data_IF_799990514281
#
_entry.id   IF_799990514281
#
_cell.length_a   1.000
_cell.length_b   1.000
_cell.length_c   1.000
_cell.angle_alpha   90.00
_cell.angle_beta   90.00
_cell.angle_gamma   90.00
#
_symmetry.space_group_name_H-M   'P 1'
#
loop_
_entity.id
_entity.type
_entity.pdbx_description
1 polymer ?
#
# COMPACT_ATOMS: atom_id res chain seq x y z
N UNK A 1 22.80 -28.94 11.96
CA UNK A 1 21.43 -29.08 11.21
C UNK A 1 21.56 -28.75 9.95
N UNK A 2 21.90 -29.62 8.90
CA UNK A 2 21.96 -28.93 7.64
C UNK A 2 21.50 -27.55 6.57
N UNK A 3 22.30 -26.95 6.24
CA UNK A 3 21.91 -25.49 5.63
C UNK A 3 21.15 -26.00 4.71
N UNK A 4 20.42 -27.24 4.00
CA UNK A 4 19.36 -27.93 2.80
C UNK A 4 18.11 -27.44 3.92
N UNK A 5 18.03 -27.88 4.72
CA UNK A 5 16.75 -28.01 5.46
C UNK A 5 16.48 -26.88 6.18
N UNK A 6 17.22 -25.91 6.72
CA UNK A 6 16.63 -24.01 6.85
C UNK A 6 16.28 -23.55 5.38
N UNK A 7 16.58 -24.18 4.70
CA UNK A 7 17.08 -23.31 2.65
C UNK A 7 15.45 -23.36 2.57
N UNK A 8 15.40 -25.21 2.97
CA UNK A 8 13.60 -25.88 2.69
C UNK A 8 12.50 -25.13 3.06
N UNK A 9 12.76 -24.67 5.24
CA UNK A 9 11.97 -24.35 5.40
C UNK A 9 11.49 -23.01 5.46
N UNK A 10 12.35 -21.81 4.91
CA UNK A 10 11.83 -20.43 4.44
C UNK A 10 11.41 -20.74 2.89
N UNK A 11 11.88 -21.11 1.46
CA UNK A 11 11.22 -21.38 0.61
C UNK A 11 9.50 -21.69 0.95
N UNK A 12 9.19 -22.79 2.10
CA UNK A 12 7.74 -23.85 1.86
C UNK A 12 7.19 -22.47 2.59
N UNK A 13 7.84 -21.65 3.40
CA UNK A 13 7.10 -20.22 4.41
C UNK A 13 6.37 -19.37 3.34
N UNK A 14 7.62 -18.93 2.73
CA UNK A 14 7.03 -17.61 1.72
C UNK A 14 6.27 -18.17 0.72
N UNK A 15 6.12 -19.66 0.09
CA UNK A 15 5.52 -19.73 -0.71
C UNK A 15 3.63 -20.29 0.05
N UNK A 16 3.69 -20.57 1.47
CA UNK A 16 3.08 -20.27 1.86
C UNK A 16 2.22 -19.00 2.63
N UNK A 17 2.81 -18.23 2.90
CA UNK A 17 2.37 -16.66 2.67
C UNK A 17 2.25 -15.77 1.85
N UNK A 18 2.95 -16.18 0.46
CA UNK A 18 1.81 -15.88 -0.81
C UNK A 18 0.65 -16.43 -1.21
N UNK A 19 0.48 -17.71 -1.13
CA UNK A 19 -0.71 -18.54 -1.15
C UNK A 19 -1.71 -17.95 -0.53
N UNK A 20 -1.50 -17.65 0.68
CA UNK A 20 -2.14 -17.03 1.75
C UNK A 20 -2.58 -16.03 1.25
N UNK A 21 -1.84 -15.16 0.83
CA UNK A 21 -1.92 -13.54 0.70
C UNK A 21 -2.56 -13.26 -0.92
N UNK A 22 -2.08 -14.64 -1.72
CA UNK A 22 -3.15 -14.72 -2.73
C UNK A 22 -4.49 -14.89 -2.79
N UNK A 23 -4.74 -15.52 -2.24
CA UNK A 23 -6.12 -16.66 -1.65
C UNK A 23 -7.23 -15.59 -0.75
N UNK A 24 -6.60 -14.63 0.01
CA UNK A 24 -7.02 -13.09 0.68
C UNK A 24 -7.46 -12.25 -0.37
N UNK A 25 -6.26 -12.04 -1.36
CA UNK A 25 -6.57 -11.21 -2.66
C UNK A 25 -7.85 -11.15 -2.96
N UNK A 26 -8.30 -13.06 -3.64
CA UNK A 26 -8.51 -13.42 -4.71
C UNK A 26 -9.87 -13.46 -3.99
N UNK A 27 -10.18 -13.74 -2.39
CA UNK A 27 -11.17 -13.65 -1.87
C UNK A 27 -12.15 -11.85 -2.07
N UNK A 28 -11.49 -11.05 -1.83
CA UNK A 28 -11.30 -9.71 -1.36
C UNK A 28 -12.11 -9.08 -2.86
N UNK A 29 -11.28 -9.67 -3.96
CA UNK A 29 -11.68 -9.35 -5.02
C UNK A 29 -12.90 -10.03 -6.17
N UNK A 30 -13.56 -11.17 -5.10
CA UNK A 30 -14.85 -11.30 -5.52
C UNK A 30 -15.59 -11.35 -5.06
N UNK A 31 -15.40 -10.78 -3.95
CA UNK A 31 -16.10 -10.39 -2.37
C UNK A 31 -16.80 -9.04 -3.44
N UNK A 32 -15.64 -7.60 -4.02
CA UNK A 32 -16.45 -6.77 -4.62
C UNK A 32 -16.67 -6.73 -6.27
N UNK A 33 -16.23 -8.06 -6.62
CA UNK A 33 -16.64 -8.02 -8.22
C UNK A 33 -18.68 -9.24 -7.88
N UNK A 34 -18.71 -9.85 -7.18
CA UNK A 34 -19.86 -10.14 -7.27
C UNK A 34 -20.82 -9.26 -6.65
N UNK A 35 -20.59 -7.85 -5.55
CA UNK A 35 -21.54 -6.72 -5.96
C UNK A 35 -21.64 -6.20 -7.14
N UNK A 36 -21.07 -6.47 -7.83
CA UNK A 36 -21.09 -5.60 -9.44
C UNK A 36 -22.61 -6.53 -10.14
N UNK A 37 -22.80 -7.94 -9.84
CA UNK A 37 -23.29 -8.55 -10.56
C UNK A 37 -24.43 -8.76 -9.56
N UNK A 38 -24.71 -8.55 -8.77
CA UNK A 38 -26.16 -9.11 -7.61
C UNK A 38 -26.06 -7.49 -6.65
N UNK A 39 -27.03 -6.28 -7.74
CA UNK A 39 -27.10 -5.37 -7.41
C UNK A 39 -27.83 -4.96 -5.76
N UNK A 40 -28.56 -6.16 -6.12
CA UNK A 40 -29.56 -6.22 -4.18
C UNK A 40 -28.61 -6.62 -3.13
N UNK A 41 -28.51 -6.12 -2.13
CA UNK A 41 -27.73 -6.30 -1.00
C UNK A 41 -28.22 -7.20 -0.53
N UNK A 42 -29.21 -7.71 -0.04
CA UNK A 42 -29.79 -9.14 0.37
C UNK A 42 -29.25 -10.21 -0.20
N UNK A 43 -29.16 -10.76 -1.29
CA UNK A 43 -28.79 -11.52 -2.78
C UNK A 43 -27.18 -11.78 -2.40
N UNK A 44 -26.53 -10.25 -2.53
CA UNK A 44 -24.87 -10.34 -2.62
C UNK A 44 -24.79 -11.04 -1.47
N UNK A 45 -25.61 -10.11 0.02
CA UNK A 45 -24.79 -10.97 1.23
C UNK A 45 -25.01 -12.56 1.09
N UNK A 46 -26.05 -13.12 0.68
CA UNK A 46 -26.31 -14.99 0.84
C UNK A 46 -25.80 -15.63 0.16
N UNK A 47 -24.61 -14.89 -1.30
CA UNK A 47 -23.85 -15.29 -2.12
C UNK A 47 -22.59 -15.37 -1.02
N UNK A 48 -22.08 -14.24 -0.83
CA UNK A 48 -21.02 -14.05 -0.34
C UNK A 48 -20.68 -14.93 0.59
N UNK A 49 -21.73 -15.55 1.79
CA UNK A 49 -21.86 -16.66 2.29
C UNK A 49 -21.45 -18.24 2.12
N UNK A 50 -22.38 -18.35 1.03
CA UNK A 50 -21.84 -19.03 0.17
C UNK A 50 -20.41 -19.42 -0.20
N UNK A 51 -19.86 -18.35 -0.83
CA UNK A 51 -18.55 -18.51 -1.23
C UNK A 51 -17.83 -18.46 -0.48
N UNK A 52 -17.70 -18.02 0.76
CA UNK A 52 -17.09 -18.15 2.16
C UNK A 52 -16.73 -19.69 2.69
N UNK A 53 -17.95 -19.54 2.86
CA UNK A 53 -18.24 -21.72 3.03
C UNK A 53 -17.56 -22.18 2.23
N UNK A 54 -17.53 -22.41 0.95
CA UNK A 54 -16.84 -23.11 -0.14
C UNK A 54 -14.85 -22.92 0.27
N UNK A 55 -14.37 -21.47 0.21
CA UNK A 55 -13.20 -21.06 0.54
C UNK A 55 -12.91 -21.91 2.35
N UNK A 56 -13.64 -21.92 3.56
CA UNK A 56 -13.36 -22.67 4.68
C UNK A 56 -13.82 -23.98 4.60
N UNK A 57 -13.90 -24.65 3.48
CA UNK A 57 -14.10 -26.13 3.28
C UNK A 57 -12.67 -26.83 2.88
N UNK A 58 -11.88 -25.72 2.40
CA UNK A 58 -10.57 -26.09 1.75
C UNK A 58 -9.63 -25.51 2.86
N UNK A 59 -9.46 -24.64 3.76
CA UNK A 59 -8.59 -24.04 4.46
C UNK A 59 -7.37 -25.04 5.20
N UNK A 60 -7.95 -25.68 5.59
CA UNK A 60 -6.73 -26.61 6.61
C UNK A 60 -6.78 -28.28 5.79
N UNK A 61 -6.51 -27.86 3.92
CA UNK A 61 -5.49 -28.52 3.40
C UNK A 61 -4.01 -28.48 3.97
N UNK A 62 -3.09 -29.87 3.77
CA UNK A 62 -1.43 -29.47 3.81
C UNK A 62 -0.74 -29.79 2.85
N UNK A 63 -1.68 -30.20 1.98
CA UNK A 63 -0.59 -30.41 0.66
C UNK A 63 -0.75 -29.42 -0.30
N UNK A 64 0.44 -28.49 -0.25
CA UNK A 64 0.57 -27.36 -1.27
C UNK A 64 0.55 -27.54 -2.63
N UNK A 65 0.68 -28.78 -3.35
CA UNK A 65 0.31 -29.30 -4.48
C UNK A 65 -1.03 -29.03 -4.80
N UNK A 66 -2.02 -29.47 -3.86
CA UNK A 66 -3.66 -29.39 -4.27
C UNK A 66 -4.03 -28.22 -3.86
N UNK A 67 -3.46 -27.71 -3.20
CA UNK A 67 -3.70 -26.42 -2.94
C UNK A 67 -3.23 -25.52 -3.95
N UNK A 68 -2.38 -25.54 -4.43
CA UNK A 68 -1.82 -24.47 -5.99
C UNK A 68 -2.42 -25.11 -6.85
N UNK A 69 -3.64 -26.46 -7.37
CA UNK A 69 -4.04 -27.16 -7.91
C UNK A 69 -5.21 -26.27 -7.90
N UNK A 70 -6.23 -26.19 -7.06
CA UNK A 70 -7.54 -25.23 -6.14
C UNK A 70 -7.50 -24.39 -6.50
N UNK A 71 -6.23 -23.56 -6.15
CA UNK A 71 -6.70 -22.13 -6.46
C UNK A 71 -6.17 -21.59 -8.34
N UNK A 72 -5.56 -22.19 -8.84
CA UNK A 72 -5.42 -22.58 -10.43
C UNK A 72 -6.78 -22.61 -10.99
N UNK A 73 -7.51 -23.77 -10.26
CA UNK A 73 -8.88 -24.17 -10.85
C UNK A 73 -9.78 -23.02 -10.52
N UNK A 74 -9.94 -22.44 -8.94
CA UNK A 74 -10.56 -21.39 -8.73
C UNK A 74 -10.27 -19.83 -10.11
N UNK A 75 -9.24 -19.93 -9.88
CA UNK A 75 -8.50 -18.65 -11.10
C UNK A 75 -9.11 -18.47 -12.07
N UNK A 76 -9.42 -19.83 -12.86
CA UNK A 76 -10.05 -20.35 -14.16
C UNK A 76 -11.86 -19.68 -13.71
N UNK A 77 -12.17 -20.44 -12.79
CA UNK A 77 -13.98 -20.22 -12.51
C UNK A 77 -14.50 -19.04 -12.47
N UNK A 78 -13.31 -17.54 -12.12
CA UNK A 78 -13.38 -16.49 -11.77
C UNK A 78 -13.21 -15.55 -12.88
N UNK A 79 -12.30 -15.85 -13.93
CA UNK A 79 -12.16 -15.52 -15.17
C UNK A 79 -13.48 -15.47 -15.90
N UNK A 80 -13.73 -16.99 -15.99
CA UNK A 80 -14.87 -17.15 -16.70
C UNK A 80 -15.94 -16.33 -16.01
N UNK A 81 -15.89 -16.08 -15.00
CA UNK A 81 -17.46 -16.03 -14.21
C UNK A 81 -17.27 -14.27 -14.34
N UNK A 82 -16.43 -13.66 -14.26
CA UNK A 82 -16.53 -12.02 -14.13
C UNK A 82 -17.55 -11.27 -15.16
N UNK A 83 -17.59 -9.95 -14.13
CA UNK A 83 -18.44 -9.10 -14.57
C UNK A 83 -17.61 -8.28 -15.90
N UNK A 84 -17.97 -8.07 -16.74
CA UNK A 84 -17.72 -6.96 -18.05
C UNK A 84 -17.15 -5.83 -17.38
N UNK A 85 -18.30 -4.75 -16.68
CA UNK A 85 -17.85 -3.77 -15.69
C UNK A 85 -17.77 -4.01 -14.02
N UNK A 86 -17.07 -4.69 -14.06
CA UNK A 86 -16.97 -4.64 -11.97
C UNK A 86 -17.17 -3.40 -11.52
N UNK A 87 -17.60 -3.34 -10.14
CA UNK A 87 -17.73 -1.70 -9.75
C UNK A 87 -16.26 -2.16 -9.10
N UNK A 88 -16.04 -0.36 -9.59
CA UNK A 88 -14.65 0.58 -8.77
C UNK A 88 -15.14 1.49 -8.32
N UNK A 89 -14.37 1.72 -7.16
CA UNK A 89 -14.96 2.50 -6.49
C UNK A 89 -14.05 4.07 -6.96
N UNK A 90 -14.83 5.29 -6.55
CA UNK A 90 -14.45 6.55 -7.48
C UNK A 90 -13.25 6.74 -7.69
N UNK A 91 -12.42 6.66 -6.39
CA UNK A 91 -10.83 7.47 -6.26
C UNK A 91 -10.09 6.38 -6.53
N UNK A 92 -10.53 5.18 -6.36
CA UNK A 92 -9.40 3.88 -6.77
C UNK A 92 -9.35 4.04 -8.25
N UNK A 93 -8.16 3.57 -8.80
CA UNK A 93 -7.51 3.42 -10.06
C UNK A 93 -8.28 2.71 -10.89
N UNK A 94 -8.59 3.47 -11.78
CA UNK A 94 -9.86 2.92 -12.66
C UNK A 94 -11.23 3.51 -12.41
N UNK A 95 -11.37 4.49 -11.35
CA UNK A 95 -12.68 4.98 -11.03
C UNK A 95 -13.25 5.88 -11.56
N UNK A 96 -14.25 6.63 -12.13
CA UNK A 96 -15.05 7.50 -12.27
C UNK A 96 -14.35 8.82 -11.90
N UNK A 97 -13.65 9.01 -11.24
CA UNK A 97 -13.10 10.16 -10.08
C UNK A 97 -11.75 10.30 -9.54
N UNK A 98 -10.63 8.67 -10.45
CA UNK A 98 -9.29 8.66 -10.47
C UNK A 98 -8.68 9.92 -10.91
N UNK A 99 -7.53 10.67 -9.78
CA UNK A 99 -6.67 11.77 -10.53
C UNK A 99 -7.55 12.88 -10.21
N UNK A 100 -8.34 13.26 -10.49
CA UNK A 100 -9.41 14.07 -10.34
C UNK A 100 -9.05 15.61 -9.84
N UNK A 101 -8.32 15.19 -8.52
CA UNK A 101 -7.70 16.11 -7.38
C UNK A 101 -6.44 16.67 -7.52
N UNK A 102 -5.63 15.33 -8.91
CA UNK A 102 -4.53 15.73 -9.18
C UNK A 102 -3.78 16.97 -9.53
N UNK A 103 -4.78 17.79 -10.08
CA UNK A 103 -3.96 18.83 -10.88
C UNK A 103 -4.34 20.14 -9.98
N UNK A 104 -4.73 20.23 -8.71
CA UNK A 104 -4.74 21.08 -7.37
C UNK A 104 -3.91 20.24 -6.39
N UNK A 105 -3.20 19.39 -6.75
CA UNK A 105 -1.85 19.00 -5.82
C UNK A 105 -1.04 19.93 -5.93
N UNK A 106 -0.32 21.08 -5.44
CA UNK A 106 0.22 21.65 -5.74
C UNK A 106 1.63 21.19 -5.02
N UNK A 107 2.57 21.48 -5.11
CA UNK A 107 4.08 20.65 -4.33
C UNK A 107 4.33 21.84 -3.61
N UNK A 108 4.95 21.45 -2.57
CA UNK A 108 4.65 22.58 -1.36
C UNK A 108 6.00 23.35 -1.65
N UNK A 109 6.46 22.98 -2.15
CA UNK A 109 8.50 23.87 -1.99
C UNK A 109 7.83 24.93 -3.33
N UNK A 110 6.65 24.97 -3.99
CA UNK A 110 6.10 26.25 -5.05
C UNK A 110 5.70 27.62 -4.02
N UNK A 111 5.62 27.41 -2.91
CA UNK A 111 4.98 28.50 -1.86
C UNK A 111 6.18 28.90 -1.85
N UNK A 112 7.80 28.86 -1.83
CA UNK A 112 8.76 29.64 -1.85
C UNK A 112 9.11 30.56 -3.08
N UNK A 113 8.75 30.16 -4.25
CA UNK A 113 8.73 30.89 -5.07
C UNK A 113 8.05 32.00 -5.14
N UNK A 114 6.65 32.47 -4.20
CA UNK A 114 5.74 33.51 -4.30
C UNK A 114 6.66 34.97 -3.95
N UNK A 115 5.67 35.90 -4.46
CA UNK A 115 6.25 37.39 -3.80
C UNK A 115 6.24 37.59 -2.96
N UNK A 116 7.35 38.34 -2.11
CA UNK A 116 7.33 38.98 -0.69
C UNK A 116 6.02 39.64 -0.38
N UNK A 117 5.34 40.23 -0.89
CA UNK A 117 3.69 40.97 -0.73
C UNK A 117 3.05 40.12 -0.31
N UNK A 118 3.12 38.68 -1.32
CA UNK A 118 1.86 37.77 -1.10
C UNK A 118 2.16 36.76 -0.05
N UNK A 119 3.45 36.70 0.47
CA UNK A 119 3.93 36.01 1.75
C UNK A 119 3.44 36.92 2.86
N UNK A 120 3.40 38.41 2.74
CA UNK A 120 3.17 39.03 4.08
C UNK A 120 2.11 38.84 4.19
N UNK A 121 0.82 38.29 3.34
CA UNK A 121 -0.75 38.20 3.93
C UNK A 121 -1.08 36.94 4.99
N UNK A 122 0.22 36.14 4.92
CA UNK A 122 0.10 34.96 5.99
C UNK A 122 1.51 34.67 6.91
N UNK A 123 1.59 36.05 8.03
CA UNK A 123 3.04 36.19 7.93
C UNK A 123 2.91 34.87 9.40
N UNK A 124 1.89 34.41 10.23
CA UNK A 124 2.36 33.15 11.36
C UNK A 124 2.23 31.55 10.31
N UNK A 125 1.59 31.77 8.72
CA UNK A 125 1.77 30.69 8.56
C UNK A 125 3.27 30.52 7.93
N UNK A 126 4.39 31.30 7.25
CA UNK A 126 5.07 31.61 6.42
C UNK A 126 6.29 31.32 7.56
N UNK A 127 6.48 31.72 9.09
CA UNK A 127 6.88 32.16 10.35
C UNK A 127 6.96 30.66 10.85
N UNK A 128 5.77 29.65 10.82
CA UNK A 128 5.87 28.07 11.11
C UNK A 128 6.88 27.49 9.94
N UNK A 129 6.56 27.92 8.84
CA UNK A 129 7.00 27.07 7.54
C UNK A 129 8.25 26.94 7.89
N UNK A 130 9.03 27.89 8.43
CA UNK A 130 10.38 27.95 8.30
C UNK A 130 11.19 27.03 9.43
N UNK A 131 10.27 27.36 10.86
CA UNK A 131 10.89 26.11 11.59
C UNK A 131 10.97 24.51 11.15
N UNK A 132 9.88 24.48 10.33
CA UNK A 132 9.99 22.62 9.48
C UNK A 132 11.10 23.05 8.78
N UNK A 133 11.10 24.06 7.37
CA UNK A 133 12.57 23.83 7.17
C UNK A 133 13.80 23.83 7.54
N UNK A 134 13.82 24.35 8.65
CA UNK A 134 15.27 24.54 9.50
C UNK A 134 15.25 22.97 10.44
N UNK A 135 14.07 22.30 10.93
CA UNK A 135 13.88 21.75 11.00
C UNK A 135 14.84 19.72 9.96
N UNK A 136 13.71 20.39 8.61
CA UNK A 136 14.65 19.07 7.52
C UNK A 136 15.74 19.14 7.17
N UNK A 137 16.69 20.86 7.39
CA UNK A 137 18.17 20.95 7.47
C UNK A 137 18.66 20.36 8.18
N UNK A 138 18.23 20.10 9.86
CA UNK A 138 19.08 19.87 10.54
C UNK A 138 19.40 18.37 10.97
N UNK A 139 18.31 17.58 10.40
CA UNK A 139 17.37 16.39 10.22
C UNK A 139 18.36 15.95 9.50
N UNK A 140 18.56 16.48 8.25
CA UNK A 140 19.30 15.66 6.61
C UNK A 140 20.06 14.99 6.94
N UNK A 141 21.43 15.90 7.64
CA UNK A 141 22.72 15.03 7.63
C UNK A 141 22.63 13.93 8.69
N UNK A 142 21.79 13.63 9.57
CA UNK A 142 21.54 12.44 10.64
C UNK A 142 20.85 11.03 9.60
N UNK A 143 20.10 11.52 8.88
CA UNK A 143 19.18 10.43 8.19
C UNK A 143 20.22 10.29 7.32
N UNK A 144 20.92 10.69 6.66
CA UNK A 144 21.83 10.10 5.03
C UNK A 144 23.07 9.38 6.38
N UNK A 145 23.49 9.72 7.54
CA UNK A 145 24.25 8.76 8.70
C UNK A 145 23.76 7.81 8.61
N UNK A 146 22.53 7.79 8.91
CA UNK A 146 22.12 6.32 9.29
C UNK A 146 21.59 5.95 8.16
N UNK A 147 21.07 6.22 7.08
CA UNK A 147 20.93 5.27 5.74
C UNK A 147 22.31 4.79 5.56
N UNK A 148 23.21 5.56 5.65
CA UNK A 148 24.61 4.64 5.49
C UNK A 148 25.43 3.64 6.20
N UNK A 149 25.10 3.81 7.73
CA UNK A 149 25.77 3.29 8.64
C UNK A 149 24.40 1.78 8.25
N UNK A 150 23.42 1.73 7.95
CA UNK A 150 22.15 0.49 8.14
C UNK A 150 22.57 0.04 6.80
N UNK A 151 22.90 0.69 5.45
CA UNK A 151 22.98 0.30 4.15
C UNK A 151 24.12 -0.61 3.81
N UNK A 152 23.74 -2.28 3.66
CA UNK A 152 24.52 -3.49 3.00
C UNK A 152 25.76 -2.45 2.11
N UNK A 153 27.36 -3.10 1.77
CA UNK A 153 27.98 -3.16 1.08
C UNK A 153 27.26 -3.27 -0.54
N UNK A 154 26.78 -3.72 -0.46
CA UNK A 154 26.01 -3.83 -1.64
C UNK A 154 24.76 -3.18 -2.09
N UNK A 155 24.59 -2.18 -1.48
CA UNK A 155 23.23 -1.42 -1.75
C UNK A 155 22.05 -1.80 -0.73
N UNK A 156 21.40 -1.24 -0.58
CA UNK A 156 19.68 -1.62 -0.28
C UNK A 156 18.95 -2.99 -0.81
N UNK A 157 18.55 -4.16 0.23
CA UNK A 157 18.31 -5.11 -0.95
C UNK A 157 16.98 -4.88 -0.98
N UNK A 158 16.29 -3.88 -0.29
CA UNK A 158 14.49 -3.94 -0.07
C UNK A 158 14.14 -2.07 0.11
N UNK A 159 13.20 -1.64 -0.84
CA UNK A 159 12.80 -0.58 -0.71
C UNK A 159 11.97 0.09 1.08
N UNK A 160 12.52 -0.84 1.92
CA UNK A 160 11.60 -0.72 2.99
C UNK A 160 12.98 0.62 4.00
N UNK A 161 12.55 1.22 4.28
CA UNK A 161 13.20 2.29 5.10
C UNK A 161 13.26 2.14 6.60
N UNK A 162 14.32 2.06 7.20
CA UNK A 162 14.60 2.28 8.82
C UNK A 162 13.56 3.01 9.59
N UNK A 163 13.57 3.07 10.96
CA UNK A 163 12.75 3.95 11.58
C UNK A 163 13.92 4.60 12.07
N UNK A 164 13.45 5.85 13.00
CA UNK A 164 14.24 6.65 13.52
C UNK A 164 14.90 5.85 14.98
N UNK A 165 16.28 5.52 14.99
CA UNK A 165 16.55 5.00 16.32
C UNK A 165 17.00 5.36 17.59
N UNK A 166 17.27 7.15 17.32
CA UNK A 166 17.56 7.31 18.69
C UNK A 166 16.29 8.73 18.90
N UNK A 167 16.25 9.13 20.35
CA UNK A 167 15.73 10.25 20.70
C UNK A 167 15.75 11.30 20.05
N UNK A 168 14.84 12.22 19.37
CA UNK A 168 15.31 13.36 18.78
C UNK A 168 15.38 13.14 17.37
N UNK A 169 15.99 12.25 16.65
CA UNK A 169 16.19 11.85 15.75
C UNK A 169 14.61 11.85 14.13
N UNK A 170 14.73 12.31 13.25
CA UNK A 170 13.33 11.53 12.69
C UNK A 170 13.70 10.78 11.75
N UNK A 171 12.86 9.82 10.99
CA UNK A 171 12.84 8.92 10.09
C UNK A 171 13.86 9.45 8.86
N UNK A 172 14.57 8.25 8.01
CA UNK A 172 15.19 9.17 7.15
C UNK A 172 13.70 9.15 5.93
N UNK A 173 14.08 10.19 4.92
CA UNK A 173 13.44 10.81 3.78
C UNK A 173 12.02 11.01 4.13
N UNK A 174 11.80 11.25 5.40
CA UNK A 174 10.08 11.64 5.81
C UNK A 174 9.76 12.95 5.36
N UNK A 175 10.38 13.74 5.01
CA UNK A 175 9.88 14.66 4.02
C UNK A 175 8.51 14.82 3.16
N UNK A 176 8.73 14.08 2.07
CA UNK A 176 8.23 14.17 1.04
C UNK A 176 6.79 13.44 1.35
N UNK A 177 7.15 11.97 2.69
CA UNK A 177 5.36 11.72 2.91
C UNK A 177 4.76 12.53 3.74
N UNK A 178 5.63 13.24 4.83
CA UNK A 178 4.58 14.30 5.35
C UNK A 178 4.45 15.56 4.76
N UNK A 179 4.69 15.94 3.83
CA UNK A 179 4.67 17.50 3.57
C UNK A 179 3.99 17.13 1.92
N UNK A 180 3.35 15.59 1.67
CA UNK A 180 2.75 15.42 0.12
C UNK A 180 1.41 16.28 0.74
N UNK A 181 0.88 16.60 -0.60
CA UNK A 181 -0.20 17.37 -1.04
C UNK A 181 -1.16 16.86 0.09
N UNK A 182 -2.46 17.28 0.35
CA UNK A 182 -3.69 16.80 0.79
C UNK A 182 -4.43 16.30 -0.46
N UNK A 183 -5.21 14.77 -0.16
CA UNK A 183 -6.03 14.18 -1.20
C UNK A 183 -6.81 14.99 -1.55
N UNK A 184 -7.53 15.81 -1.17
CA UNK A 184 -8.56 16.93 -1.22
C UNK A 184 -8.01 18.28 -0.76
N UNK A 185 -7.44 18.72 -1.53
CA UNK A 185 -7.26 20.61 -1.23
C UNK A 185 -8.23 21.18 -1.55
N UNK A 186 -9.21 20.67 -2.33
CA UNK A 186 -10.36 21.61 -2.72
C UNK A 186 -11.67 21.35 -1.77
#
# INVERSE_FOLDING_TARGET
>A
MSGKAVKGILEAQILYIWDDCKSSAYFSLLGSRMAGFKAVGDKYRYFACLLRARFDEHKNEKDMVKATQLLREAEEEFWHGQHPQPYIFPESPGGTSYERYECYKVPEWCLDDWHPSEKAMYPDYFAKREQWKKLRRESWEREVKQLQEETPVGGPRTEALPPARKQGDLPPLWWHIVTRPRERPM
#
